data_IF_707240451990
#
_entry.id   IF_707240451990
#
_cell.length_a   1.000
_cell.length_b   1.000
_cell.length_c   1.000
_cell.angle_alpha   90.00
_cell.angle_beta   90.00
_cell.angle_gamma   90.00
#
_symmetry.space_group_name_H-M   'P 1'
#
loop_
_entity.id
_entity.type
_entity.pdbx_description
1 polymer ?
#
# COMPACT_ATOMS: atom_id res chain seq x y z
N UNK A 1 -35.23 16.60 -10.79
CA UNK A 1 -34.47 17.61 -10.71
C UNK A 1 -33.40 18.79 -10.54
N UNK A 2 -32.16 18.58 -11.18
CA UNK A 2 -31.09 19.06 -11.11
C UNK A 2 -31.44 20.47 -11.11
N UNK A 3 -31.23 21.79 -10.22
CA UNK A 3 -31.54 23.12 -10.17
C UNK A 3 -30.20 23.55 -10.43
N UNK A 4 -29.82 23.96 -11.94
CA UNK A 4 -28.51 24.70 -12.15
C UNK A 4 -28.92 26.15 -11.82
N UNK A 5 -28.81 26.47 -10.45
CA UNK A 5 -28.41 27.79 -10.28
C UNK A 5 -27.54 28.69 -10.21
N UNK A 6 -27.14 29.56 -11.46
CA UNK A 6 -26.19 30.36 -11.54
C UNK A 6 -25.91 31.42 -10.85
N UNK A 7 -24.50 31.90 -10.12
CA UNK A 7 -24.42 32.60 -9.55
C UNK A 7 -24.50 33.92 -10.19
N UNK A 8 -24.97 35.28 -10.10
CA UNK A 8 -25.16 36.55 -10.63
C UNK A 8 -23.57 37.04 -10.90
N UNK A 9 -23.13 37.75 -12.05
CA UNK A 9 -22.44 38.39 -12.09
C UNK A 9 -21.73 38.85 -11.25
N UNK A 10 -22.70 40.35 -10.87
CA UNK A 10 -22.48 40.82 -9.38
C UNK A 10 -21.42 40.24 -8.28
N UNK A 11 -22.34 38.60 -8.11
CA UNK A 11 -22.09 37.98 -6.77
C UNK A 11 -20.54 37.10 -7.27
N UNK A 12 -19.93 37.44 -8.63
CA UNK A 12 -18.86 36.61 -8.95
C UNK A 12 -17.51 38.20 -9.26
N UNK A 13 -17.81 38.86 -9.38
CA UNK A 13 -17.38 40.06 -9.11
C UNK A 13 -16.99 40.30 -7.64
N UNK A 14 -17.56 40.20 -6.76
CA UNK A 14 -17.33 40.27 -5.01
C UNK A 14 -16.23 39.26 -4.82
N UNK A 15 -16.24 37.87 -5.23
CA UNK A 15 -16.15 36.83 -4.81
C UNK A 15 -14.34 36.95 -5.33
N UNK A 16 -14.32 37.40 -6.45
CA UNK A 16 -12.77 38.19 -6.75
C UNK A 16 -12.20 39.16 -6.13
N UNK A 17 -13.40 40.26 -5.62
CA UNK A 17 -12.43 41.30 -4.53
C UNK A 17 -12.61 40.52 -3.23
N UNK A 18 -13.12 39.66 -2.83
CA UNK A 18 -13.29 39.08 -1.46
C UNK A 18 -12.04 38.11 -1.48
N UNK A 19 -11.27 37.60 -2.32
CA UNK A 19 -10.52 36.62 -2.10
C UNK A 19 -9.21 37.65 -2.34
N UNK A 20 -9.42 39.04 -2.20
CA UNK A 20 -7.80 39.71 -2.07
C UNK A 20 -7.93 40.80 -0.87
N UNK A 21 -8.76 40.08 0.14
CA UNK A 21 -9.16 40.61 1.33
C UNK A 21 -9.50 41.64 1.59
N UNK A 22 -10.81 42.31 0.99
CA UNK A 22 -11.33 43.63 1.18
C UNK A 22 -12.78 43.37 1.96
N UNK A 23 -12.96 41.99 1.95
CA UNK A 23 -14.74 41.68 3.16
C UNK A 23 -14.19 41.15 3.82
N UNK A 24 -14.89 40.86 5.52
CA UNK A 24 -14.85 40.18 6.44
C UNK A 24 -16.06 39.08 6.24
N UNK A 25 -17.34 39.75 5.82
CA UNK A 25 -18.56 38.68 5.82
C UNK A 25 -19.52 38.99 4.17
N UNK A 26 -19.78 38.25 3.85
CA UNK A 26 -20.50 38.17 2.76
C UNK A 26 -21.78 37.39 3.03
N UNK A 27 -22.92 38.04 2.37
CA UNK A 27 -24.73 37.16 2.86
C UNK A 27 -24.47 37.37 1.20
N UNK A 28 -25.07 35.18 1.31
CA UNK A 28 -25.53 35.17 0.04
C UNK A 28 -26.90 34.90 0.26
N UNK A 29 -28.03 35.22 -0.62
CA UNK A 29 -29.37 35.06 -0.80
C UNK A 29 -29.95 34.75 -2.40
N UNK A 30 -30.87 33.87 -2.18
CA UNK A 30 -31.61 33.31 -3.39
C UNK A 30 -32.59 34.36 -3.30
N UNK A 31 -32.84 35.52 -4.67
CA UNK A 31 -33.88 35.29 -5.47
C UNK A 31 -34.23 35.68 -6.73
N UNK A 32 -35.38 34.92 -6.97
CA UNK A 32 -35.90 34.99 -8.14
C UNK A 32 -34.81 33.32 -9.36
N UNK A 33 -34.85 32.50 -8.15
CA UNK A 33 -33.85 31.08 -8.64
C UNK A 33 -32.56 31.77 -9.12
N UNK A 34 -31.82 33.26 -8.87
CA UNK A 34 -30.34 33.46 -8.69
C UNK A 34 -29.51 33.61 -7.39
N UNK A 35 -28.61 33.30 -7.27
CA UNK A 35 -27.52 33.97 -6.35
C UNK A 35 -27.28 35.03 -6.44
N UNK A 36 -27.65 36.08 -5.09
CA UNK A 36 -27.59 37.57 -5.22
C UNK A 36 -26.89 37.77 -3.77
N UNK A 37 -26.46 39.12 -3.67
CA UNK A 37 -25.53 39.72 -2.12
C UNK A 37 -26.54 40.03 -1.65
N UNK A 38 -26.95 39.51 -0.76
CA UNK A 38 -28.04 39.82 0.81
C UNK A 38 -27.21 41.15 1.72
N UNK A 39 -26.05 41.28 1.90
CA UNK A 39 -24.98 42.10 2.27
C UNK A 39 -23.37 41.66 2.92
N UNK A 40 -22.58 43.08 3.03
CA UNK A 40 -21.25 42.84 3.54
C UNK A 40 -20.70 43.83 4.20
N UNK A 41 -19.43 43.16 4.89
CA UNK A 41 -19.27 44.05 5.78
C UNK A 41 -17.63 43.75 5.51
N UNK A 42 -16.87 44.83 5.76
CA UNK A 42 -15.44 44.93 5.75
C UNK A 42 -14.45 44.52 6.95
N UNK A 43 -13.59 44.08 6.68
CA UNK A 43 -12.60 44.08 8.08
C UNK A 43 -12.30 45.25 8.69
N UNK A 44 -12.15 45.34 10.25
CA UNK A 44 -11.75 46.61 11.35
C UNK A 44 -11.07 45.82 12.18
N UNK A 45 -10.88 44.42 12.83
CA UNK A 45 -10.42 44.50 14.19
C UNK A 45 -9.89 42.85 13.68
N UNK A 46 -9.79 42.28 14.37
CA UNK A 46 -9.54 40.58 14.41
C UNK A 46 -10.69 39.74 14.44
N UNK A 47 -10.64 38.97 13.97
CA UNK A 47 -11.84 37.83 13.07
C UNK A 47 -12.72 37.52 13.93
N UNK A 48 -12.12 37.17 15.60
CA UNK A 48 -12.84 36.48 16.68
C UNK A 48 -13.78 37.48 17.39
N UNK A 49 -13.49 38.96 17.35
CA UNK A 49 -13.99 39.89 17.88
C UNK A 49 -14.88 41.07 17.42
N UNK A 50 -15.14 40.30 15.56
CA UNK A 50 -15.90 41.00 14.94
C UNK A 50 -16.80 40.02 14.69
N UNK A 51 -16.80 38.51 15.01
CA UNK A 51 -17.66 37.55 14.34
C UNK A 51 -19.58 37.41 15.10
N UNK A 52 -19.61 37.62 16.26
CA UNK A 52 -21.14 37.76 16.58
C UNK A 52 -21.57 39.16 16.03
N UNK A 53 -21.11 40.17 16.36
CA UNK A 53 -21.55 41.19 15.88
C UNK A 53 -21.70 41.43 14.43
N UNK A 54 -21.31 40.88 13.52
CA UNK A 54 -21.62 40.68 12.11
C UNK A 54 -22.54 39.72 12.16
N UNK A 55 -22.28 38.98 12.30
CA UNK A 55 -23.31 37.07 11.73
C UNK A 55 -24.22 37.36 12.66
N UNK A 56 -24.54 37.32 13.96
CA UNK A 56 -25.37 37.20 14.45
C UNK A 56 -27.03 38.34 14.00
N UNK A 57 -26.74 39.64 13.96
CA UNK A 57 -27.71 40.55 13.32
C UNK A 57 -27.84 40.68 11.90
N UNK A 58 -27.11 39.70 10.97
CA UNK A 58 -27.93 39.15 9.24
C UNK A 58 -28.55 37.88 9.61
N UNK A 59 -28.54 37.32 10.64
CA UNK A 59 -29.47 36.46 10.71
C UNK A 59 -30.97 36.59 10.69
N UNK A 60 -32.00 35.97 10.03
CA UNK A 60 -33.44 36.08 9.95
C UNK A 60 -33.68 34.70 10.75
N UNK A 61 -35.02 34.92 11.82
CA UNK A 61 -35.83 33.47 12.20
C UNK A 61 -36.33 32.75 11.20
N UNK A 62 -36.65 33.58 9.94
CA UNK A 62 -38.19 32.67 9.20
C UNK A 62 -37.42 32.52 7.69
N UNK A 63 -36.30 32.84 7.29
CA UNK A 63 -35.88 32.22 6.38
C UNK A 63 -34.04 31.93 6.13
N UNK A 64 -33.71 31.13 5.17
CA UNK A 64 -32.44 30.72 5.08
C UNK A 64 -31.12 31.46 4.51
N UNK A 65 -30.11 31.38 4.81
CA UNK A 65 -29.21 32.13 4.30
C UNK A 65 -27.71 31.90 4.30
N UNK A 66 -26.91 32.02 3.14
CA UNK A 66 -25.78 31.80 3.25
C UNK A 66 -24.61 32.91 3.97
N UNK A 67 -23.50 32.68 4.65
CA UNK A 67 -22.58 33.50 5.48
C UNK A 67 -21.19 33.14 4.86
N UNK A 68 -20.49 33.77 4.23
CA UNK A 68 -19.22 33.27 3.99
C UNK A 68 -18.05 34.59 5.23
N UNK A 69 -17.50 33.88 5.73
CA UNK A 69 -17.02 34.70 7.27
C UNK A 69 -15.36 34.94 6.72
N UNK A 70 -14.80 35.96 6.88
CA UNK A 70 -13.14 35.60 6.63
C UNK A 70 -12.42 35.53 7.84
N UNK A 71 -11.24 34.47 7.85
CA UNK A 71 -10.76 34.45 9.02
C UNK A 71 -9.70 35.32 8.71
N UNK A 72 -8.64 35.42 10.01
CA UNK A 72 -7.12 36.42 10.09
C UNK A 72 -6.06 35.41 9.63
N UNK A 73 -6.50 33.88 9.06
CA UNK A 73 -4.89 32.97 8.51
C UNK A 73 -5.49 33.18 7.08
N UNK A 74 -4.56 32.37 6.78
CA UNK A 74 -4.22 32.07 5.35
C UNK A 74 -3.72 30.65 4.56
N UNK A 75 -3.84 29.60 3.82
CA UNK A 75 -3.95 29.32 2.78
C UNK A 75 -2.80 29.17 1.58
N UNK A 76 -2.42 28.29 1.01
CA UNK A 76 -1.32 28.58 -0.75
C UNK A 76 -2.50 29.23 -1.30
N UNK A 77 -4.12 29.61 -1.19
CA UNK A 77 -5.03 30.38 -2.27
C UNK A 77 -5.27 31.66 -1.48
N UNK A 78 -4.86 31.56 -0.63
CA UNK A 78 -5.70 33.11 0.32
C UNK A 78 -6.04 33.04 1.76
N UNK A 79 -6.36 34.20 1.83
CA UNK A 79 -7.27 34.33 3.01
C UNK A 79 -7.87 32.71 2.99
N UNK A 80 -8.65 32.04 4.28
CA UNK A 80 -9.41 31.30 4.63
C UNK A 80 -10.39 31.75 5.16
N UNK A 81 -11.30 30.81 4.79
CA UNK A 81 -12.83 31.25 4.86
C UNK A 81 -13.93 30.07 5.94
N UNK A 82 -15.02 30.78 6.65
CA UNK A 82 -15.91 29.86 7.02
C UNK A 82 -17.08 29.87 6.11
N UNK A 83 -17.93 29.31 5.75
CA UNK A 83 -19.09 28.82 4.90
C UNK A 83 -19.93 28.24 6.40
N UNK A 84 -20.90 29.63 6.97
CA UNK A 84 -22.38 29.09 7.73
C UNK A 84 -23.29 28.74 6.51
N UNK A 85 -24.10 27.95 6.83
CA UNK A 85 -25.45 27.48 5.89
C UNK A 85 -26.35 27.77 7.15
N UNK A 86 -26.83 28.79 7.10
CA UNK A 86 -28.16 29.74 8.06
C UNK A 86 -29.62 28.75 7.58
N UNK A 87 -29.94 27.68 8.29
CA UNK A 87 -31.72 27.45 7.82
C UNK A 87 -32.25 26.99 9.30
N UNK A 88 -33.14 28.09 9.11
CA UNK A 88 -33.51 28.42 10.96
C UNK A 88 -34.88 27.17 10.62
N UNK A 89 -35.31 26.52 11.76
CA UNK A 89 -36.47 25.34 11.87
C UNK A 89 -37.82 26.39 11.20
N UNK A 90 -38.12 27.26 11.67
CA UNK A 90 -39.11 28.17 11.30
C UNK A 90 -39.50 28.35 10.18
N UNK A 91 -38.56 28.09 8.85
CA UNK A 91 -38.21 28.42 7.57
C UNK A 91 -39.40 27.59 7.04
N UNK A 92 -39.80 28.25 5.44
CA UNK A 92 -41.21 27.36 4.56
C UNK A 92 -39.72 26.03 4.56
N UNK A 93 -40.21 25.19 4.17
CA UNK A 93 -40.03 24.05 3.35
C UNK A 93 -39.10 23.96 2.32
N UNK A 94 -39.90 24.77 1.78
CA UNK A 94 -39.44 25.25 -0.06
C UNK A 94 -38.12 25.56 -0.42
N UNK A 95 -37.89 26.83 0.68
CA UNK A 95 -37.02 27.70 0.99
C UNK A 95 -35.56 26.78 1.70
N UNK A 96 -35.83 25.79 2.45
CA UNK A 96 -34.81 24.98 2.85
C UNK A 96 -34.65 24.09 2.31
N UNK A 97 -35.53 23.81 1.25
CA UNK A 97 -34.90 22.30 0.09
C UNK A 97 -33.94 23.88 -0.95
N UNK A 98 -34.02 24.74 -1.55
CA UNK A 98 -33.36 25.36 -2.25
C UNK A 98 -31.86 26.02 -1.52
N UNK A 99 -32.30 25.96 -0.63
CA UNK A 99 -30.61 26.56 -0.07
C UNK A 99 -29.88 25.62 0.71
N UNK A 100 -30.50 24.11 0.49
CA UNK A 100 -30.02 22.32 0.95
C UNK A 100 -29.41 22.38 -0.74
N UNK A 101 -30.07 22.64 -1.39
CA UNK A 101 -29.65 21.91 -3.04
C UNK A 101 -28.81 23.13 -3.52
N UNK A 102 -28.39 24.04 -3.38
CA UNK A 102 -27.43 25.18 -3.75
C UNK A 102 -26.50 25.39 -3.22
N UNK A 103 -26.21 24.42 -1.95
CA UNK A 103 -25.22 25.25 -1.58
C UNK A 103 -23.64 24.44 -1.97
N UNK A 104 -24.11 23.01 -2.81
CA UNK A 104 -22.84 22.84 -3.27
C UNK A 104 -22.29 23.73 -4.31
N UNK A 105 -23.41 24.22 -5.49
CA UNK A 105 -22.59 25.05 -6.69
C UNK A 105 -22.11 26.77 -5.75
N UNK A 106 -22.80 27.07 -5.32
CA UNK A 106 -22.31 28.15 -4.18
C UNK A 106 -20.71 27.96 -3.59
N UNK A 107 -20.62 27.10 -2.80
CA UNK A 107 -19.29 26.78 -2.71
C UNK A 107 -18.18 26.24 -3.78
N UNK A 108 -18.70 25.83 -5.06
CA UNK A 108 -18.10 25.58 -6.11
C UNK A 108 -17.59 27.17 -7.06
N UNK A 109 -19.00 28.36 -6.92
CA UNK A 109 -18.55 29.12 -7.31
C UNK A 109 -17.85 30.32 -6.97
N UNK A 110 -17.41 29.80 -5.77
CA UNK A 110 -16.61 31.10 -4.82
C UNK A 110 -15.26 30.37 -4.71
N UNK A 111 -14.98 28.84 -4.15
CA UNK A 111 -13.88 28.22 -4.57
C UNK A 111 -13.24 27.28 -3.39
N UNK A 112 -13.99 26.43 -3.66
CA UNK A 112 -13.67 25.47 -2.23
C UNK A 112 -12.18 25.31 -1.55
N UNK A 113 -11.13 25.86 -2.34
CA UNK A 113 -9.69 25.97 -1.65
C UNK A 113 -9.67 26.79 -0.50
N UNK A 114 -10.90 28.22 -0.82
CA UNK A 114 -10.68 29.50 0.10
C UNK A 114 -11.66 28.82 1.93
N UNK A 115 -12.44 27.61 1.42
CA UNK A 115 -13.07 27.20 2.56
C UNK A 115 -12.71 26.16 3.61
N UNK A 116 -12.48 26.90 4.49
CA UNK A 116 -11.58 25.88 5.87
C UNK A 116 -12.63 24.58 6.28
N UNK A 117 -13.91 26.03 6.91
CA UNK A 117 -14.79 25.11 7.56
C UNK A 117 -16.25 25.02 7.12
N UNK A 118 -17.48 24.40 7.56
CA UNK A 118 -18.13 24.48 6.98
C UNK A 118 -19.40 24.22 8.02
N UNK A 119 -19.94 24.87 8.42
CA UNK A 119 -21.13 24.83 9.55
C UNK A 119 -22.84 25.16 8.68
N UNK A 120 -23.11 23.71 9.52
CA UNK A 120 -24.92 24.04 9.39
C UNK A 120 -25.26 24.48 10.31
N UNK A 121 -26.31 25.67 10.56
CA UNK A 121 -26.78 25.81 11.59
C UNK A 121 -28.45 26.52 11.60
N UNK A 122 -29.15 25.85 12.62
CA UNK A 122 -30.58 25.95 12.46
C UNK A 122 -30.87 26.72 13.62
N UNK A 123 -30.19 27.00 14.98
CA UNK A 123 -30.29 27.85 15.82
C UNK A 123 -29.10 28.61 16.02
N UNK A 124 -29.27 30.03 16.46
CA UNK A 124 -28.19 31.02 16.34
C UNK A 124 -26.89 31.18 17.16
N UNK A 125 -27.31 29.63 18.46
CA UNK A 125 -26.19 29.31 18.99
C UNK A 125 -25.22 28.53 18.31
N UNK A 126 -25.49 27.82 17.46
CA UNK A 126 -24.93 26.98 16.54
C UNK A 126 -24.27 27.62 15.43
N UNK A 127 -24.22 29.07 15.13
CA UNK A 127 -23.48 29.91 14.32
C UNK A 127 -22.73 31.26 15.03
N UNK A 128 -23.07 30.84 16.31
CA UNK A 128 -22.54 32.07 17.35
C UNK A 128 -20.65 31.40 17.43
N UNK A 129 -19.95 32.52 17.87
CA UNK A 129 -18.75 32.46 17.98
C UNK A 129 -18.59 30.59 18.86
N UNK A 130 -19.35 31.24 19.96
CA UNK A 130 -19.49 29.98 20.77
C UNK A 130 -19.48 28.52 20.35
N UNK A 131 -20.68 28.19 19.79
CA UNK A 131 -20.75 27.32 18.23
C UNK A 131 -19.80 27.36 17.57
N UNK A 132 -19.05 27.62 17.28
CA UNK A 132 -17.62 27.12 16.39
C UNK A 132 -17.24 27.08 17.09
N UNK A 133 -16.43 27.08 18.27
CA UNK A 133 -15.66 26.53 18.99
C UNK A 133 -15.60 25.44 19.70
N UNK A 134 -17.50 25.53 19.62
CA UNK A 134 -17.72 24.04 20.39
C UNK A 134 -17.46 22.83 18.72
N UNK A 135 -17.29 23.51 17.83
CA UNK A 135 -17.48 23.08 16.65
C UNK A 135 -15.92 21.88 16.22
N UNK A 136 -15.28 23.16 16.41
CA UNK A 136 -13.89 22.85 16.48
C UNK A 136 -13.15 21.71 17.91
N UNK A 137 -14.01 21.71 18.76
CA UNK A 137 -13.45 20.60 19.37
C UNK A 137 -14.25 19.57 19.87
N UNK A 138 -15.39 19.39 18.92
CA UNK A 138 -15.77 18.19 18.21
C UNK A 138 -15.23 17.52 17.45
N UNK A 139 -14.76 18.55 16.03
CA UNK A 139 -13.95 18.25 15.43
C UNK A 139 -12.64 17.28 15.78
N UNK A 140 -11.65 17.49 16.77
CA UNK A 140 -10.53 17.24 17.38
C UNK A 140 -10.83 16.03 18.48
N UNK A 141 -12.50 15.69 18.88
CA UNK A 141 -12.76 14.63 19.45
C UNK A 141 -12.64 13.34 19.03
N UNK A 142 -11.87 12.21 19.56
CA UNK A 142 -12.39 11.17 18.86
C UNK A 142 -13.06 10.84 18.08
N UNK A 143 -13.00 9.98 17.07
CA UNK A 143 -14.40 9.65 15.93
C UNK A 143 -14.73 8.43 17.38
N UNK A 144 -16.35 8.52 16.73
CA UNK A 144 -17.05 6.88 17.82
C UNK A 144 -16.77 6.00 16.88
N UNK A 145 -16.02 5.24 17.40
CA UNK A 145 -15.30 3.81 17.12
C UNK A 145 -16.38 2.70 17.53
N UNK A 146 -17.02 2.21 16.58
CA UNK A 146 -17.28 0.93 16.97
C UNK A 146 -16.64 -0.32 17.42
N UNK A 147 -17.10 -1.53 18.67
CA UNK A 147 -16.56 -2.21 18.93
C UNK A 147 -15.29 -3.03 17.67
N UNK A 148 -16.07 -3.48 17.45
CA UNK A 148 -15.47 -4.29 16.33
C UNK A 148 -14.41 -3.76 15.06
N UNK A 149 -14.38 -2.04 15.01
CA UNK A 149 -13.53 -0.93 14.42
C UNK A 149 -12.15 -0.74 15.71
N UNK A 150 -12.54 -0.81 16.92
CA UNK A 150 -11.75 -1.19 18.09
C UNK A 150 -10.94 -2.37 18.20
N UNK A 151 -11.47 -3.42 17.94
CA UNK A 151 -10.85 -4.63 17.89
C UNK A 151 -9.74 -4.86 16.69
N UNK A 152 -10.30 -4.87 15.22
CA UNK A 152 -9.58 -4.65 13.85
C UNK A 152 -8.29 -3.57 14.38
N UNK A 153 -8.48 -2.08 15.29
CA UNK A 153 -7.15 -1.33 15.26
C UNK A 153 -6.39 -1.99 16.19
N UNK A 154 -7.15 -2.91 17.35
CA UNK A 154 -6.11 -3.57 18.07
C UNK A 154 -5.26 -4.46 17.30
N UNK A 155 -5.95 -5.38 16.70
CA UNK A 155 -5.13 -6.66 15.77
C UNK A 155 -4.10 -5.74 15.28
N UNK A 156 -4.02 -4.60 14.25
CA UNK A 156 -3.49 -4.22 13.57
C UNK A 156 -2.25 -3.83 14.23
N UNK A 157 -2.01 -2.94 15.44
CA UNK A 157 -1.02 -2.48 16.20
C UNK A 157 -0.27 -3.58 16.90
N UNK A 158 -0.86 -4.76 17.07
CA UNK A 158 -0.41 -6.13 17.51
C UNK A 158 0.73 -6.86 16.29
N UNK A 159 -0.02 -6.70 15.10
CA UNK A 159 0.50 -7.27 13.89
C UNK A 159 1.86 -6.02 13.59
N UNK A 160 1.45 -5.25 13.19
CA UNK A 160 3.23 -4.45 13.65
C UNK A 160 4.30 -4.72 14.71
N UNK A 161 4.19 -4.60 15.69
CA UNK A 161 4.84 -5.52 16.78
C UNK A 161 5.11 -6.74 16.55
N UNK A 162 4.94 -7.60 15.91
CA UNK A 162 5.02 -9.17 15.78
C UNK A 162 6.29 -8.57 14.33
N UNK A 163 5.88 -8.11 13.39
CA UNK A 163 6.72 -7.79 12.39
C UNK A 163 8.17 -7.32 12.23
N UNK A 164 8.63 -6.32 13.37
CA UNK A 164 9.41 -5.85 14.43
C UNK A 164 10.41 -6.99 14.79
N UNK A 165 9.74 -8.63 15.49
CA UNK A 165 10.56 -9.17 16.45
C UNK A 165 11.67 -10.20 15.08
N UNK A 166 12.55 -9.85 15.96
CA UNK A 166 13.34 -10.77 15.43
C UNK A 166 13.87 -12.46 15.46
N UNK A 167 12.57 -12.60 16.36
CA UNK A 167 12.56 -14.56 16.25
C UNK A 167 12.07 -15.02 15.12
N UNK A 168 13.00 -15.19 14.35
CA UNK A 168 12.57 -15.85 12.46
C UNK A 168 12.29 -17.55 12.92
N UNK A 169 12.10 -17.89 13.55
CA UNK A 169 12.07 -19.44 14.23
C UNK A 169 10.67 -19.56 14.23
N UNK A 170 9.60 -18.56 14.34
CA UNK A 170 8.37 -18.74 14.28
C UNK A 170 7.68 -18.76 12.64
N UNK A 171 8.46 -18.41 12.28
CA UNK A 171 7.67 -17.71 10.61
C UNK A 171 7.99 -19.69 9.72
N UNK A 172 8.63 -20.65 9.80
CA UNK A 172 8.45 -22.03 9.67
C UNK A 172 8.15 -23.17 10.66
N UNK A 173 7.84 -24.04 10.44
CA UNK A 173 7.68 -25.07 11.35
C UNK A 173 8.86 -25.73 11.40
N UNK A 174 9.09 -25.98 12.36
CA UNK A 174 10.28 -27.11 12.82
C UNK A 174 10.42 -28.26 11.76
N UNK A 175 11.40 -28.09 10.43
CA UNK A 175 11.64 -29.28 10.04
C UNK A 175 11.50 -30.69 10.99
N UNK A 176 11.28 -31.62 9.99
CA UNK A 176 11.18 -32.80 10.07
C UNK A 176 12.45 -33.38 10.24
N UNK A 177 13.42 -34.04 11.32
CA UNK A 177 14.76 -34.75 11.03
C UNK A 177 14.68 -36.31 11.13
N UNK A 178 14.74 -36.79 9.84
CA UNK A 178 14.83 -38.09 9.22
C UNK A 178 16.44 -38.66 9.63
N UNK A 179 16.92 -40.02 10.28
CA UNK A 179 17.86 -40.33 10.27
C UNK A 179 18.44 -40.79 8.60
N UNK A 180 19.89 -40.62 8.48
CA UNK A 180 20.63 -40.75 7.31
C UNK A 180 21.14 -42.42 7.44
N UNK A 181 20.89 -43.20 6.46
CA UNK A 181 21.29 -44.61 6.45
C UNK A 181 22.66 -44.31 6.26
N UNK A 182 23.57 -45.25 6.83
CA UNK A 182 25.18 -45.16 6.91
C UNK A 182 25.80 -45.14 5.38
N UNK A 183 25.08 -45.75 4.33
CA UNK A 183 25.54 -45.98 3.17
C UNK A 183 25.39 -44.13 2.33
N UNK A 184 24.08 -43.54 2.84
CA UNK A 184 24.34 -42.10 2.24
C UNK A 184 25.04 -41.53 2.70
N UNK A 185 25.76 -41.50 4.07
CA UNK A 185 26.49 -40.73 4.60
C UNK A 185 27.99 -41.05 4.15
N UNK A 186 27.73 -42.22 3.84
CA UNK A 186 29.65 -42.73 3.11
C UNK A 186 29.34 -42.01 1.42
N UNK A 187 28.67 -41.63 0.88
CA UNK A 187 28.31 -41.44 -0.65
C UNK A 187 28.44 -40.12 -0.21
N UNK A 188 27.93 -39.41 0.63
CA UNK A 188 27.83 -37.79 0.66
C UNK A 188 29.33 -37.72 0.78
N UNK A 189 29.58 -38.35 1.74
CA UNK A 189 31.61 -38.03 2.11
C UNK A 189 32.47 -38.27 0.84
N UNK A 190 32.30 -39.85 0.04
CA UNK A 190 32.94 -39.99 -1.01
C UNK A 190 32.45 -38.60 -1.92
N UNK A 191 31.37 -38.06 -2.05
CA UNK A 191 31.04 -36.75 -2.46
C UNK A 191 31.35 -35.35 -2.18
N UNK A 192 31.98 -35.23 -1.53
CA UNK A 192 32.85 -33.89 -0.60
C UNK A 192 34.36 -34.86 -0.74
N UNK A 193 34.69 -35.97 -0.89
CA UNK A 193 35.99 -35.84 -1.66
C UNK A 193 35.89 -35.86 -3.12
N UNK A 194 34.78 -35.52 -3.73
CA UNK A 194 34.75 -35.42 -5.06
C UNK A 194 35.30 -36.78 -5.74
N UNK A 195 35.44 -38.06 -5.49
CA UNK A 195 35.39 -39.13 -5.65
C UNK A 195 34.04 -39.26 -6.90
N UNK A 196 33.41 -39.08 -6.42
CA UNK A 196 31.74 -38.83 -7.21
C UNK A 196 31.09 -37.66 -7.26
N UNK A 197 30.68 -37.78 -8.40
CA UNK A 197 30.16 -36.13 -9.08
C UNK A 197 28.22 -36.32 -8.72
N UNK A 198 27.84 -37.02 -8.31
CA UNK A 198 26.41 -37.25 -8.04
C UNK A 198 25.85 -38.21 -7.39
N UNK A 199 25.18 -37.79 -6.00
CA UNK A 199 24.67 -38.43 -5.17
C UNK A 199 22.72 -38.53 -5.26
N UNK A 200 22.16 -39.29 -5.49
CA UNK A 200 20.57 -39.41 -5.28
C UNK A 200 20.07 -39.86 -3.95
N UNK A 201 19.25 -39.23 -2.95
CA UNK A 201 18.72 -40.14 -1.92
C UNK A 201 17.11 -40.07 -2.24
N UNK A 202 16.85 -41.07 -1.27
CA UNK A 202 15.14 -41.17 -1.06
C UNK A 202 14.57 -41.26 0.60
N UNK A 203 13.74 -41.30 0.54
CA UNK A 203 12.66 -41.22 2.01
C UNK A 203 12.63 -42.56 1.53
N UNK A 204 12.98 -43.13 3.13
CA UNK A 204 11.72 -44.99 3.10
C UNK A 204 10.59 -43.98 4.12
N UNK A 205 9.48 -44.40 3.38
CA UNK A 205 8.32 -44.01 4.71
C UNK A 205 8.06 -44.75 5.73
N UNK A 206 8.83 -45.85 5.45
CA UNK A 206 7.98 -47.28 6.40
C UNK A 206 9.51 -47.17 7.53
N UNK A 207 10.51 -47.03 7.47
CA UNK A 207 11.49 -46.73 8.17
C UNK A 207 11.95 -45.29 8.79
N UNK A 208 11.00 -44.41 8.30
CA UNK A 208 10.90 -43.01 8.72
C UNK A 208 12.68 -42.72 8.48
N UNK A 209 13.73 -43.02 7.64
CA UNK A 209 14.85 -42.60 7.08
C UNK A 209 15.23 -42.25 5.52
N UNK A 210 16.52 -41.99 5.80
CA UNK A 210 16.85 -41.23 4.33
C UNK A 210 18.22 -42.29 3.98
N UNK A 211 17.51 -42.87 2.68
CA UNK A 211 18.61 -43.67 1.85
C UNK A 211 19.11 -43.68 1.22
N UNK A 212 20.13 -44.32 0.27
CA UNK A 212 20.61 -43.75 -0.68
C UNK A 212 20.13 -44.95 -1.80
N UNK A 213 19.79 -43.98 -3.34
CA UNK A 213 19.18 -44.42 -4.23
C UNK A 213 20.35 -44.99 -5.25
N UNK A 214 21.03 -44.04 -5.75
CA UNK A 214 21.65 -43.92 -6.80
C UNK A 214 23.19 -42.79 -6.68
N UNK A 215 24.18 -43.58 -7.24
CA UNK A 215 25.83 -42.70 -7.12
C UNK A 215 26.29 -42.53 -8.57
N UNK A 216 25.25 -43.08 -9.61
CA UNK A 216 25.75 -43.20 -11.14
C UNK A 216 26.41 -42.25 -11.43
N UNK A 217 27.78 -41.98 -11.65
CA UNK A 217 28.53 -40.75 -12.70
C UNK A 217 27.53 -40.32 -13.36
N UNK A 218 27.45 -38.74 -13.58
CA UNK A 218 26.97 -38.43 -14.31
C UNK A 218 27.03 -37.38 -14.85
N UNK A 219 26.63 -36.86 -16.37
CA UNK A 219 27.21 -35.69 -16.45
C UNK A 219 26.11 -34.64 -16.73
N UNK A 220 25.93 -32.97 -17.35
CA UNK A 220 25.15 -32.15 -17.32
C UNK A 220 24.05 -32.53 -18.16
N UNK A 221 25.02 -33.29 -19.16
CA UNK A 221 23.81 -33.79 -20.08
C UNK A 221 23.03 -34.98 -19.73
N UNK A 222 23.12 -35.71 -18.65
CA UNK A 222 22.27 -36.77 -18.35
C UNK A 222 21.42 -36.66 -17.17
N UNK A 223 22.08 -35.83 -16.68
CA UNK A 223 21.23 -34.92 -15.06
C UNK A 223 19.24 -35.54 -15.57
N UNK A 224 19.19 -34.30 -16.20
CA UNK A 224 17.62 -34.76 -17.05
C UNK A 224 16.98 -36.43 -16.67
N UNK A 225 17.80 -37.08 -17.19
CA UNK A 225 17.81 -38.49 -17.56
C UNK A 225 17.60 -39.18 -15.91
N UNK A 226 18.23 -38.51 -15.08
CA UNK A 226 18.32 -39.04 -13.33
C UNK A 226 16.91 -39.06 -12.39
N UNK A 227 16.30 -37.73 -12.92
CA UNK A 227 15.33 -37.63 -11.91
C UNK A 227 14.01 -38.07 -12.81
N UNK A 228 13.29 -39.23 -11.36
CA UNK A 228 12.00 -39.92 -11.70
C UNK A 228 10.99 -38.95 -11.90
N UNK A 229 9.82 -39.60 -12.91
CA UNK A 229 8.99 -38.64 -13.36
C UNK A 229 7.28 -38.95 -12.34
N UNK A 230 7.76 -40.06 -11.27
CA UNK A 230 7.01 -40.13 -10.42
C UNK A 230 6.99 -41.11 -8.96
N UNK A 231 8.41 -40.02 -8.37
CA UNK A 231 8.48 -40.63 -7.43
C UNK A 231 9.72 -38.96 -6.95
N UNK A 232 8.98 -38.66 -5.53
CA UNK A 232 10.73 -37.34 -5.34
C UNK A 232 11.46 -37.76 -4.95
N UNK A 233 12.76 -36.99 -5.28
CA UNK A 233 14.16 -37.37 -4.74
C UNK A 233 14.66 -36.16 -4.17
N UNK A 234 15.62 -36.59 -3.79
CA UNK A 234 16.53 -35.41 -3.04
C UNK A 234 17.86 -35.93 -3.90
N UNK A 235 18.71 -34.48 -4.82
CA UNK A 235 19.76 -35.16 -5.59
C UNK A 235 21.10 -33.74 -4.74
N UNK A 236 22.36 -35.00 -5.05
CA UNK A 236 23.60 -33.65 -4.82
C UNK A 236 24.22 -33.93 -6.24
N UNK A 237 24.20 -32.50 -6.48
CA UNK A 237 24.61 -33.29 -7.80
C UNK A 237 26.54 -31.51 -7.86
N UNK A 238 27.83 -32.14 -8.42
CA UNK A 238 28.99 -31.36 -8.92
C UNK A 238 28.83 -30.86 -9.99
N UNK A 239 28.33 -29.43 -10.22
CA UNK A 239 28.07 -28.92 -11.33
C UNK A 239 29.79 -28.12 -11.54
N UNK A 240 30.28 -28.83 -12.55
CA UNK A 240 31.41 -28.70 -12.92
C UNK A 240 31.02 -27.38 -14.51
N UNK A 241 31.67 -26.70 -14.33
CA UNK A 241 31.53 -25.23 -15.11
C UNK A 241 32.29 -24.23 -15.46
N UNK A 242 32.40 -23.00 -16.58
CA UNK A 242 33.35 -22.20 -16.37
C UNK A 242 32.53 -20.54 -15.72
N UNK A 243 32.88 -19.74 -15.45
CA UNK A 243 32.22 -18.32 -15.18
C UNK A 243 33.40 -17.53 -15.07
N UNK A 244 33.05 -16.39 -15.78
CA UNK A 244 34.10 -15.34 -15.52
C UNK A 244 35.55 -15.66 -16.06
N UNK A 245 35.99 -17.01 -17.12
CA UNK A 245 37.27 -17.71 -17.47
C UNK A 245 38.15 -18.19 -16.13
N UNK A 246 37.15 -18.29 -15.11
CA UNK A 246 38.01 -19.38 -14.03
C UNK A 246 36.65 -20.77 -14.24
N UNK A 247 37.94 -22.19 -13.81
CA UNK A 247 36.65 -23.75 -14.00
C UNK A 247 36.06 -23.53 -12.40
N UNK A 248 35.33 -23.61 -12.02
CA UNK A 248 34.64 -23.70 -10.65
C UNK A 248 33.55 -25.55 -10.58
N UNK A 249 33.70 -26.06 -9.84
CA UNK A 249 33.22 -27.00 -9.37
C UNK A 249 32.43 -26.71 -8.21
N UNK A 250 30.99 -26.07 -8.18
CA UNK A 250 29.71 -26.03 -7.62
C UNK A 250 28.96 -27.03 -7.26
N UNK A 251 28.47 -27.42 -5.89
CA UNK A 251 27.60 -28.22 -5.31
C UNK A 251 26.38 -27.66 -5.54
N UNK A 252 25.90 -28.05 -5.99
CA UNK A 252 24.20 -28.02 -6.12
C UNK A 252 23.54 -29.39 -5.40
N UNK A 253 22.32 -28.52 -4.78
CA UNK A 253 21.43 -29.45 -3.96
C UNK A 253 20.05 -29.06 -5.33
N UNK A 254 19.16 -30.82 -5.14
CA UNK A 254 17.88 -30.35 -6.28
C UNK A 254 17.38 -31.25 -5.24
N UNK A 255 15.95 -30.83 -5.36
CA UNK A 255 14.94 -31.17 -4.62
C UNK A 255 13.84 -31.81 -6.19
N UNK A 256 13.60 -32.94 -6.64
CA UNK A 256 13.03 -33.32 -7.52
C UNK A 256 11.37 -33.87 -7.13
N UNK A 257 10.48 -32.66 -7.65
CA UNK A 257 9.17 -33.14 -6.92
C UNK A 257 8.57 -32.88 -8.28
N UNK A 258 7.59 -34.76 -8.76
CA UNK A 258 6.75 -34.38 -10.04
C UNK A 258 5.42 -33.49 -9.79
N UNK A 259 5.21 -33.21 -9.00
CA UNK A 259 3.50 -32.84 -8.22
C UNK A 259 3.03 -33.30 -8.11
N UNK A 260 1.66 -33.90 -8.18
CA UNK A 260 0.30 -34.61 -8.02
C UNK A 260 0.62 -36.20 -8.30
N UNK A 261 1.43 -36.44 -9.00
CA UNK A 261 1.90 -38.19 -9.19
C UNK A 261 2.18 -38.48 -7.83
N UNK A 262 2.97 -37.80 -6.95
CA UNK A 262 3.07 -38.15 -5.78
C UNK A 262 2.28 -38.26 -4.66
N UNK A 263 2.26 -38.74 -3.42
CA UNK A 263 0.75 -38.46 -2.32
C UNK A 263 1.19 -37.49 -1.85
N UNK A 264 0.37 -37.05 -1.08
CA UNK A 264 0.49 -36.06 -0.21
C UNK A 264 1.16 -36.53 0.84
N UNK A 265 1.30 -36.87 1.89
CA UNK A 265 2.40 -37.70 2.79
C UNK A 265 3.61 -38.10 2.42
N UNK A 266 3.73 -38.26 1.06
CA UNK A 266 5.26 -38.14 0.18
C UNK A 266 5.54 -36.87 -0.02
N UNK A 267 4.87 -35.93 -0.57
CA UNK A 267 5.68 -34.72 -1.02
C UNK A 267 5.56 -33.82 0.27
N UNK A 268 4.59 -34.04 1.29
CA UNK A 268 4.76 -33.27 2.74
C UNK A 268 6.91 -34.13 3.64
N UNK A 269 6.02 -35.04 3.51
CA UNK A 269 7.44 -35.38 4.30
C UNK A 269 9.29 -35.40 3.40
N UNK A 270 8.86 -35.50 2.43
CA UNK A 270 10.35 -34.66 1.53
C UNK A 270 10.15 -32.99 1.63
N UNK A 271 9.21 -32.34 1.87
CA UNK A 271 8.94 -30.61 2.15
C UNK A 271 9.89 -30.16 3.73
N UNK A 272 9.32 -31.33 4.40
CA UNK A 272 9.54 -31.22 5.39
C UNK A 272 11.03 -31.70 6.01
N UNK A 273 11.42 -32.60 5.47
CA UNK A 273 13.22 -33.33 6.02
C UNK A 273 13.99 -32.67 4.99
N UNK A 274 13.83 -31.58 4.49
CA UNK A 274 14.45 -30.71 3.13
C UNK A 274 15.78 -29.79 4.16
N UNK A 275 14.96 -29.05 4.96
CA UNK A 275 15.73 -28.22 5.73
C UNK A 275 16.92 -29.08 6.62
N UNK A 276 16.13 -30.15 7.42
CA UNK A 276 17.55 -30.58 8.61
C UNK A 276 18.46 -31.54 7.81
N UNK A 277 18.07 -32.35 6.55
CA UNK A 277 18.53 -32.86 6.03
C UNK A 277 19.91 -32.12 5.51
N UNK A 278 19.54 -30.71 4.94
CA UNK A 278 20.52 -29.84 4.44
C UNK A 278 21.64 -29.25 5.23
N UNK A 279 20.68 -28.91 6.60
CA UNK A 279 21.85 -28.06 7.56
C UNK A 279 22.05 -29.66 7.86
N UNK A 280 22.63 -30.83 8.46
CA UNK A 280 22.77 -31.73 8.83
C UNK A 280 23.91 -32.07 7.35
N UNK A 281 23.84 -32.13 6.03
CA UNK A 281 25.04 -32.04 5.30
C UNK A 281 26.10 -30.37 5.36
N UNK A 282 25.65 -29.70 5.57
CA UNK A 282 26.78 -28.19 5.67
C UNK A 282 27.05 -28.50 7.05
N UNK A 283 26.49 -28.71 8.00
CA UNK A 283 26.98 -29.18 9.69
C UNK A 283 28.04 -30.00 9.71
N UNK A 284 27.57 -30.88 9.45
CA UNK A 284 27.89 -32.25 10.48
C UNK A 284 29.35 -32.89 8.92
N UNK A 285 28.77 -32.33 7.44
CA UNK A 285 29.04 -33.06 6.61
C UNK A 285 30.56 -31.89 6.23
N UNK A 286 30.39 -30.83 6.73
CA UNK A 286 30.47 -29.53 5.96
C UNK A 286 30.78 -29.77 4.16
N UNK A 287 29.90 -29.81 3.77
CA UNK A 287 29.69 -29.58 2.09
C UNK A 287 28.96 -28.38 1.69
N UNK A 288 29.84 -27.56 1.58
CA UNK A 288 29.30 -26.15 0.96
C UNK A 288 28.18 -26.46 0.02
N UNK A 289 26.99 -26.04 0.20
CA UNK A 289 26.08 -26.20 -1.22
C UNK A 289 26.13 -24.80 -1.77
N UNK A 290 26.22 -24.01 -3.02
CA UNK A 290 26.15 -23.45 -3.84
C UNK A 290 24.77 -23.24 -3.94
N UNK A 291 24.39 -23.85 -4.42
CA UNK A 291 22.23 -23.67 -4.59
C UNK A 291 21.97 -24.33 -4.24
N UNK A 292 20.34 -23.98 -3.62
CA UNK A 292 19.13 -25.25 -3.88
C UNK A 292 17.95 -25.17 -4.58
N UNK A 293 18.32 -25.59 -5.38
CA UNK A 293 16.95 -25.77 -6.39
C UNK A 293 16.07 -26.77 -6.20
N UNK A 294 14.27 -26.62 -6.71
CA UNK A 294 13.48 -27.18 -6.49
C UNK A 294 12.49 -27.26 -7.73
N UNK A 295 12.66 -28.20 -8.46
CA UNK A 295 12.14 -28.29 -9.65
C UNK A 295 11.09 -29.63 -9.72
N UNK A 296 10.09 -29.44 -10.61
CA UNK A 296 9.14 -30.54 -10.73
C UNK A 296 9.50 -31.30 -11.90
N UNK A 297 10.00 -31.01 -12.65
CA UNK A 297 10.69 -32.43 -13.64
C UNK A 297 12.21 -32.02 -14.38
N UNK A 298 12.78 -32.84 -14.53
CA UNK A 298 13.88 -33.09 -15.08
C UNK A 298 14.30 -32.29 -16.17
N UNK A 299 13.31 -32.54 -17.31
CA UNK A 299 13.77 -31.47 -18.41
C UNK A 299 13.92 -29.83 -18.43
N UNK A 300 13.99 -29.27 -17.24
CA UNK A 300 14.30 -27.66 -17.09
C UNK A 300 15.54 -27.89 -16.68
N UNK A 301 16.55 -28.86 -16.45
CA UNK A 301 18.27 -29.08 -15.91
C UNK A 301 18.55 -29.02 -17.10
N UNK A 302 18.71 -27.78 -17.97
CA UNK A 302 19.14 -27.28 -19.35
C UNK A 302 20.51 -26.60 -18.78
N UNK A 303 22.13 -26.99 -19.46
CA UNK A 303 22.95 -26.01 -19.04
C UNK A 303 22.77 -24.19 -18.91
N UNK A 304 21.71 -23.53 -19.80
CA UNK A 304 21.52 -22.34 -19.06
C UNK A 304 20.86 -22.34 -17.86
N UNK A 305 19.64 -22.95 -17.41
CA UNK A 305 19.26 -22.69 -16.29
C UNK A 305 19.92 -23.03 -15.27
N UNK A 306 20.79 -23.77 -15.30
CA UNK A 306 21.87 -24.39 -14.28
C UNK A 306 23.06 -23.31 -14.12
N UNK A 307 23.27 -22.56 -15.12
CA UNK A 307 24.28 -21.28 -15.06
C UNK A 307 23.59 -20.29 -14.63
N UNK A 308 22.54 -19.87 -14.95
CA UNK A 308 21.93 -18.68 -14.41
C UNK A 308 21.25 -18.55 -13.32
N UNK A 309 20.90 -20.04 -12.74
CA UNK A 309 20.59 -20.09 -10.95
C UNK A 309 21.68 -20.05 -10.44
N UNK A 310 22.93 -20.59 -10.60
CA UNK A 310 24.48 -20.51 -9.83
C UNK A 310 25.02 -19.24 -9.69
N UNK A 311 24.74 -18.41 -11.34
CA UNK A 311 24.90 -17.15 -11.23
C UNK A 311 23.72 -16.50 -11.74
N UNK A 312 22.89 -15.86 -11.05
CA UNK A 312 22.30 -15.29 -11.21
C UNK A 312 22.46 -14.02 -11.86
N UNK A 313 21.43 -13.52 -13.04
CA UNK A 313 22.03 -12.31 -13.88
C UNK A 313 21.21 -10.98 -12.87
N UNK A 314 22.61 -10.02 -12.83
CA UNK A 314 21.74 -9.08 -12.56
C UNK A 314 20.78 -8.29 -13.33
N UNK A 315 19.90 -8.04 -12.44
CA UNK A 315 18.45 -7.69 -13.26
C UNK A 315 19.06 -6.29 -14.00
N UNK A 316 18.38 -6.73 -15.28
CA UNK A 316 18.44 -5.56 -16.36
C UNK A 316 17.90 -4.50 -15.75
N UNK A 317 18.22 -3.21 -15.64
CA UNK A 317 17.49 -1.64 -15.35
C UNK A 317 16.12 -1.77 -15.97
N UNK A 318 15.04 -1.85 -14.77
CA UNK A 318 13.55 -1.95 -16.04
C UNK A 318 13.88 -0.45 -16.69
N UNK A 319 13.26 -1.34 -18.38
CA UNK A 319 13.48 0.18 -19.27
C UNK A 319 12.39 0.56 -19.11
N UNK A 320 12.47 1.64 -18.56
CA UNK A 320 11.88 2.80 -18.60
C UNK A 320 11.06 3.47 -19.96
N UNK A 321 9.91 3.40 -20.02
CA UNK A 321 9.20 4.15 -21.36
C UNK A 321 9.25 5.13 -21.76
N UNK A 322 9.77 5.91 -22.78
CA UNK A 322 9.81 7.19 -22.92
C UNK A 322 8.73 7.94 -22.72
N UNK A 323 8.59 8.70 -21.65
CA UNK A 323 7.21 9.54 -21.29
C UNK A 323 7.09 10.51 -23.07
N UNK A 324 5.40 10.09 -23.23
CA UNK A 324 5.38 11.02 -23.89
C UNK A 324 5.74 12.88 -24.38
N UNK A 325 5.72 12.69 -25.34
CA UNK A 325 6.15 14.28 -25.55
C UNK A 325 5.38 15.16 -25.00
N UNK A 326 5.94 16.42 -24.91
CA UNK A 326 4.92 17.51 -23.92
C UNK A 326 4.08 18.03 -25.22
N UNK A 327 3.15 18.92 -25.08
CA UNK A 327 2.48 19.72 -25.71
C UNK A 327 3.44 20.66 -26.72
N UNK A 328 3.03 20.82 -27.82
CA UNK A 328 4.01 21.19 -28.94
C UNK A 328 4.43 22.89 -28.87
N UNK A 329 5.19 23.38 -28.77
CA UNK A 329 5.45 24.54 -28.75
C UNK A 329 5.49 25.74 -27.29
N UNK A 330 6.13 24.86 -26.39
CA UNK A 330 6.98 25.16 -24.92
C UNK A 330 7.83 26.07 -25.46
N UNK A 331 7.54 27.14 -25.37
CA UNK A 331 9.12 28.76 -25.33
C UNK A 331 9.51 29.01 -23.95
N UNK A 332 10.09 28.32 -23.62
CA UNK A 332 10.83 28.27 -22.42
C UNK A 332 11.06 27.00 -21.86
N UNK A 333 12.26 27.05 -21.31
CA UNK A 333 12.71 25.92 -20.24
C UNK A 333 11.93 26.03 -19.02
N UNK A 334 12.39 24.30 -18.60
CA UNK A 334 11.82 23.94 -17.35
C UNK A 334 12.25 25.03 -16.24
N UNK A 335 11.57 25.97 -15.44
CA UNK A 335 11.89 26.75 -14.33
C UNK A 335 11.61 25.58 -13.28
N UNK A 336 12.59 24.99 -12.39
CA UNK A 336 12.46 24.50 -11.03
C UNK A 336 11.88 25.89 -10.01
N UNK A 337 11.07 25.23 -9.58
CA UNK A 337 10.55 26.15 -8.46
C UNK A 337 11.54 26.52 -7.43
N UNK A 338 11.39 28.01 -7.23
CA UNK A 338 12.49 28.44 -5.83
C UNK A 338 12.08 27.84 -4.33
N UNK A 339 12.70 26.82 -4.39
CA UNK A 339 12.53 26.59 -2.59
C UNK A 339 12.51 27.46 -1.59
#
# INVERSE_FOLDING_TARGET
>A
ACFDFTAAEEVKDIFAKARNGAYRLLKVVIEMETLVLGGTKHASKKWDQEYDAYVLPLLQEDMPSYLLYRLDSTNNQGYEWIFLAWSPDRSPVRQKMLYAATRATLKKEFGGGHIKDEIFGTVEDDVSLSGYRKYLIAQAAPQPLTAAEEELRQIRLSEVQTDINVDTKQQTLTGVAFPMQRDAIQALEQFREKKINYVQLEIDFRNECIKLSSTTPTELKELPKRIPKDAARYHFFLYKHSHEGDYLESTVFIYSMPGYKCSIRERMLYSSCKNPLIDTVESNLHIQIAKKLEIDNGDELTAEFMYEEVHPKQHAHKQAFPKPKGPAGKKGGRHRPLT
#
